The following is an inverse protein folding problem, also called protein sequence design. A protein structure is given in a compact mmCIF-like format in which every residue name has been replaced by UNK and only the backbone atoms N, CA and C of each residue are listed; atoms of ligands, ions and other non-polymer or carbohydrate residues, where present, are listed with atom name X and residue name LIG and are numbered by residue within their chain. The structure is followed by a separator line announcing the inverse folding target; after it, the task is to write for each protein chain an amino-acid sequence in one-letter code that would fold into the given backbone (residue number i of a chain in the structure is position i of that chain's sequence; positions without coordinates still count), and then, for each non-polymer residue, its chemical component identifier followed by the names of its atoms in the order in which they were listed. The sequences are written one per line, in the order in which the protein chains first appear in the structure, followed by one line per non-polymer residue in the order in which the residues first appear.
data_IF_561078193664
#
_entry.id   IF_561078193664
#
_cell.length_a   1.000
_cell.length_b   1.000
_cell.length_c   1.000
_cell.angle_alpha   90.00
_cell.angle_beta   90.00
_cell.angle_gamma   90.00
#
_symmetry.space_group_name_H-M   'P 1'
#
loop_
_entity.id
_entity.type
_entity.pdbx_description
1 polymer ?
#
# COMPACT_ATOMS: atom_id res chain seq x y z
N UNK A 1 24.50 -2.52 18.17
CA UNK A 1 23.91 -3.64 18.37
C UNK A 1 22.83 -4.13 17.05
N UNK A 2 23.05 -4.50 16.01
CA UNK A 2 23.03 -4.24 14.43
C UNK A 2 22.18 -5.81 14.18
N UNK A 3 20.40 -4.93 14.29
CA UNK A 3 19.45 -5.96 14.00
C UNK A 3 19.51 -6.45 12.31
N UNK A 4 20.29 -7.39 11.50
CA UNK A 4 20.33 -7.69 10.38
C UNK A 4 19.35 -8.09 10.32
N UNK A 5 18.29 -7.37 9.89
CA UNK A 5 16.67 -8.35 9.60
C UNK A 5 17.23 -9.24 8.59
N UNK A 6 16.96 -10.35 7.96
CA UNK A 6 16.80 -11.00 7.01
C UNK A 6 16.03 -10.58 6.07
N UNK A 7 16.75 -10.80 4.47
CA UNK A 7 15.65 -10.61 3.50
C UNK A 7 15.14 -12.50 3.20
N UNK A 8 13.77 -12.36 3.25
CA UNK A 8 12.77 -13.69 3.02
C UNK A 8 12.15 -13.26 1.36
N UNK A 9 12.97 -14.43 0.62
CA UNK A 9 12.34 -14.92 -0.42
C UNK A 9 11.11 -15.37 -0.80
N UNK A 10 9.82 -14.81 -1.19
CA UNK A 10 8.49 -14.99 -0.73
C UNK A 10 8.65 -15.38 -2.81
N UNK A 11 8.14 -17.27 -3.18
CA UNK A 11 8.43 -17.79 -3.92
C UNK A 11 6.47 -17.91 -4.28
N UNK A 12 6.40 -17.94 -5.70
CA UNK A 12 5.40 -17.81 -6.59
C UNK A 12 4.24 -19.31 -5.92
N UNK A 13 4.71 -20.00 -5.55
CA UNK A 13 4.57 -21.24 -5.13
C UNK A 13 3.92 -21.58 -3.69
N UNK A 14 4.56 -21.02 -3.33
CA UNK A 14 4.36 -20.76 -1.60
C UNK A 14 2.77 -19.88 -1.36
N UNK A 15 2.34 -20.53 -0.14
CA UNK A 15 1.23 -19.83 0.66
C UNK A 15 1.63 -18.36 1.22
N UNK A 16 2.80 -17.78 1.36
CA UNK A 16 3.38 -16.95 1.59
C UNK A 16 3.42 -15.97 0.01
N UNK A 17 2.99 -16.04 -0.69
CA UNK A 17 3.07 -14.78 -1.96
C UNK A 17 1.93 -14.15 -2.09
N UNK A 18 2.11 -13.08 -2.26
CA UNK A 18 0.88 -12.24 -2.10
C UNK A 18 0.15 -12.84 -3.47
N UNK A 19 -1.02 -13.22 -3.29
CA UNK A 19 -1.71 -13.55 -4.29
C UNK A 19 -2.30 -12.61 -5.24
N UNK A 20 -2.55 -11.45 -4.60
CA UNK A 20 -2.64 -9.73 -5.36
C UNK A 20 -1.85 -9.86 -6.81
N UNK A 21 -0.13 -10.13 -6.88
CA UNK A 21 0.16 -9.89 -7.78
C UNK A 21 0.10 -11.15 -8.78
N UNK A 22 -0.34 -12.27 -8.70
CA UNK A 22 -0.45 -13.54 -9.32
C UNK A 22 -1.86 -12.67 -10.11
N UNK A 23 -2.74 -12.37 -9.50
CA UNK A 23 -4.46 -12.33 -9.78
C UNK A 23 -3.92 -11.15 -11.03
N UNK A 24 -3.60 -9.60 -10.59
CA UNK A 24 -3.26 -9.14 -11.44
C UNK A 24 -2.57 -8.82 -12.45
N UNK A 25 -1.17 -9.48 -12.46
CA UNK A 25 0.04 -9.67 -13.35
C UNK A 25 -0.27 -10.81 -13.75
N UNK A 26 -0.55 -12.05 -13.53
CA UNK A 26 -1.07 -13.12 -14.56
C UNK A 26 0.40 -13.91 -14.42
N UNK A 27 0.30 -14.37 -16.15
CA UNK A 27 2.11 -14.31 -16.60
C UNK A 27 3.18 -13.50 -15.91
N UNK A 28 2.82 -12.56 -15.59
CA UNK A 28 4.34 -11.70 -15.64
C UNK A 28 4.63 -11.19 -14.08
N UNK A 29 3.66 -12.00 -12.97
CA UNK A 29 4.04 -11.65 -12.04
C UNK A 29 5.38 -12.59 -11.61
N UNK A 30 6.20 -11.98 -10.81
CA UNK A 30 7.56 -11.99 -10.38
C UNK A 30 7.42 -13.72 -10.29
N UNK A 31 8.36 -14.58 -10.02
CA UNK A 31 8.46 -15.87 -9.99
C UNK A 31 8.79 -15.31 -8.09
N UNK A 32 10.05 -14.59 -7.69
CA UNK A 32 10.03 -14.68 -6.63
C UNK A 32 9.79 -13.35 -6.32
N UNK A 33 9.55 -12.80 -4.72
CA UNK A 33 9.14 -11.50 -4.49
C UNK A 33 10.70 -11.07 -3.38
N UNK A 34 11.65 -10.45 -2.97
CA UNK A 34 12.31 -10.59 -1.79
C UNK A 34 11.59 -9.21 -0.73
N UNK A 35 10.97 -9.70 0.42
CA UNK A 35 10.79 -9.37 1.47
C UNK A 35 11.55 -8.87 2.70
N UNK A 36 11.57 -7.44 3.38
CA UNK A 36 12.15 -7.21 4.49
C UNK A 36 11.11 -6.43 5.27
N UNK A 37 11.32 -7.46 6.42
CA UNK A 37 10.04 -6.68 7.13
C UNK A 37 8.93 -7.61 8.10
N UNK A 38 8.02 -7.17 8.64
CA UNK A 38 6.73 -8.19 9.29
C UNK A 38 5.73 -8.58 8.25
N UNK A 39 5.86 -9.89 7.52
CA UNK A 39 5.45 -10.34 6.66
C UNK A 39 3.28 -10.26 7.00
N UNK A 40 3.28 -10.59 7.89
CA UNK A 40 1.79 -10.07 8.15
C UNK A 40 1.49 -8.84 7.68
N UNK A 41 1.44 -7.98 7.57
CA UNK A 41 0.86 -7.11 6.98
C UNK A 41 0.47 -6.85 5.51
N UNK A 42 0.88 -8.08 4.43
CA UNK A 42 0.92 -8.50 3.47
C UNK A 42 -0.74 -9.36 3.38
N UNK A 43 -1.15 -9.85 4.71
CA UNK A 43 -2.46 -10.27 4.74
C UNK A 43 -3.69 -9.59 5.54
N UNK A 44 -3.34 -7.80 5.20
CA UNK A 44 -4.00 -7.06 5.84
C UNK A 44 -4.57 -6.36 4.24
N UNK A 45 -6.20 -5.69 4.53
CA UNK A 45 -6.58 -4.99 3.59
C UNK A 45 -5.39 -3.57 3.20
N UNK A 46 -4.28 -4.10 2.28
CA UNK A 46 -3.73 -2.60 2.30
C UNK A 46 -4.67 -1.63 1.33
N UNK A 47 -4.37 0.29 1.39
CA UNK A 47 -4.80 0.98 0.51
C UNK A 47 -3.02 1.55 0.34
N UNK A 48 -2.85 1.71 -1.45
CA UNK A 48 -2.17 2.38 -1.98
C UNK A 48 -2.31 3.78 -2.18
N UNK A 49 -1.67 4.91 -2.04
CA UNK A 49 -1.77 6.09 -2.32
C UNK A 49 -0.80 6.60 -3.69
N UNK A 50 -1.41 6.61 -4.92
CA UNK A 50 0.18 7.57 -5.18
C UNK A 50 -0.80 8.35 -5.42
N UNK A 51 0.93 9.63 -5.90
CA UNK A 51 0.81 11.01 -6.01
C UNK A 51 1.92 11.14 -7.57
N UNK A 52 1.64 12.80 -8.13
CA UNK A 52 2.58 12.87 -9.02
C UNK A 52 4.18 13.32 -8.32
N UNK A 53 5.38 13.08 -8.72
CA UNK A 53 6.42 13.97 -8.64
C UNK A 53 6.00 14.88 -8.20
N UNK A 54 5.88 16.16 -8.36
CA UNK A 54 5.47 17.53 -8.57
C UNK A 54 4.06 17.41 -8.06
N UNK A 55 3.92 16.73 -6.96
CA UNK A 55 2.46 16.87 -6.18
C UNK A 55 2.91 18.49 -5.34
N UNK A 56 1.49 18.81 -5.48
CA UNK A 56 1.69 20.31 -4.62
C UNK A 56 1.75 19.70 -3.14
N UNK A 57 2.34 20.79 -2.41
CA UNK A 57 2.17 20.40 -0.74
C UNK A 57 1.11 20.65 -0.39
N UNK A 58 0.17 21.27 -0.50
CA UNK A 58 -1.81 21.28 -0.40
C UNK A 58 -1.71 19.79 0.11
N UNK A 59 -1.82 19.22 -1.33
CA UNK A 59 -2.24 18.26 -2.03
C UNK A 59 -1.81 16.29 -0.80
N UNK A 60 -0.34 16.95 -0.44
CA UNK A 60 0.51 15.84 -0.02
C UNK A 60 0.19 15.64 1.80
N UNK A 61 -0.02 16.75 2.03
CA UNK A 61 -0.63 17.25 3.52
C UNK A 61 -1.85 16.50 3.65
N UNK A 62 -3.52 17.05 2.97
CA UNK A 62 -4.19 16.42 3.15
C UNK A 62 -4.30 14.67 3.00
N UNK A 63 -4.23 14.06 2.04
CA UNK A 63 -3.45 12.65 1.70
C UNK A 63 -2.97 12.13 3.22
N UNK A 64 -2.07 12.71 3.67
CA UNK A 64 -0.94 12.37 4.79
C UNK A 64 -2.23 12.27 5.68
N UNK A 65 -3.47 13.63 6.02
CA UNK A 65 -4.20 13.67 7.18
C UNK A 65 -5.63 12.27 6.58
N UNK A 66 -5.77 12.13 5.12
CA UNK A 66 -6.63 10.83 5.53
C UNK A 66 -5.94 9.45 5.54
N UNK A 67 -4.36 9.68 5.16
CA UNK A 67 -3.70 8.51 5.52
C UNK A 67 -3.79 8.35 7.11
N UNK A 68 -3.39 8.91 7.76
CA UNK A 68 -3.97 8.76 9.63
C UNK A 68 -5.31 8.44 10.19
N UNK A 69 -6.21 8.83 9.72
CA UNK A 69 -7.57 8.88 9.59
C UNK A 69 -7.85 7.31 9.25
N UNK A 70 -7.23 6.86 7.88
CA UNK A 70 -7.96 5.24 7.37
C UNK A 70 -7.02 4.47 8.39
N UNK A 71 -5.65 4.73 9.08
CA UNK A 71 -4.77 3.54 9.80
C UNK A 71 -5.29 3.75 11.14
N UNK A 72 -6.39 4.39 12.43
CA UNK A 72 -7.03 4.03 12.95
C UNK A 72 -8.15 3.16 13.37
N UNK A 73 -8.14 3.20 14.54
CA UNK A 73 -8.83 1.67 14.68
C UNK A 73 -10.62 2.48 14.83
N UNK A 74 -10.58 3.69 14.24
CA UNK A 74 -12.09 4.45 14.54
C UNK A 74 -12.06 4.82 13.15
N UNK A 75 -11.76 4.25 12.15
CA UNK A 75 -11.81 4.86 10.70
C UNK A 75 -12.97 4.24 9.99
N UNK A 76 -14.76 4.52 10.62
CA UNK A 76 -15.87 4.38 9.98
C UNK A 76 -16.28 5.17 9.53
N UNK A 77 -16.02 6.54 9.18
CA UNK A 77 -16.18 7.71 8.15
C UNK A 77 -15.63 7.76 6.82
N UNK A 78 -15.93 7.14 5.97
CA UNK A 78 -15.44 7.49 4.94
C UNK A 78 -15.64 8.60 4.59
N UNK A 79 -14.70 9.83 4.02
CA UNK A 79 -15.96 11.09 3.46
C UNK A 79 -16.47 10.79 2.31
N UNK A 80 -17.89 11.08 1.98
CA UNK A 80 -18.04 10.78 0.44
C UNK A 80 -17.57 12.07 -0.78
N UNK A 81 -17.37 11.30 -1.42
CA UNK A 81 -16.26 12.22 -2.89
C UNK A 81 -17.32 13.43 -2.59
N UNK A 82 -16.75 14.40 -2.25
CA UNK A 82 -16.84 15.86 -2.53
C UNK A 82 -16.54 16.22 -4.23
N UNK A 83 -17.52 16.52 -5.01
CA UNK A 83 -16.97 16.54 -6.53
C UNK A 83 -16.35 17.67 -5.99
N UNK A 84 -14.84 17.53 -7.21
CA UNK A 84 -13.66 18.99 -7.55
C UNK A 84 -14.67 19.50 -8.66
N UNK A 85 -15.01 20.50 -7.88
CA UNK A 85 -15.34 21.50 -8.81
C UNK A 85 -14.20 22.05 -9.55
N UNK A 86 -14.61 22.28 -11.04
CA UNK A 86 -13.28 22.72 -11.43
C UNK A 86 -13.62 24.63 -11.60
N UNK A 87 -12.83 25.13 -10.75
CA UNK A 87 -12.83 26.74 -10.84
C UNK A 87 -11.17 26.87 -11.13
N UNK A 88 -10.50 27.57 -12.01
CA UNK A 88 -10.79 28.54 -13.15
C UNK A 88 -10.06 28.18 -14.25
#
# INVERSE_FOLDING_TARGET
MERTKAIVPLRRADKTYPNRLAIHLGSRSPEIVNALGALEILKQKTLVLFCSIRCQGNLILKTYDLARELWEPHASKLPQTGNVQEEE
#
